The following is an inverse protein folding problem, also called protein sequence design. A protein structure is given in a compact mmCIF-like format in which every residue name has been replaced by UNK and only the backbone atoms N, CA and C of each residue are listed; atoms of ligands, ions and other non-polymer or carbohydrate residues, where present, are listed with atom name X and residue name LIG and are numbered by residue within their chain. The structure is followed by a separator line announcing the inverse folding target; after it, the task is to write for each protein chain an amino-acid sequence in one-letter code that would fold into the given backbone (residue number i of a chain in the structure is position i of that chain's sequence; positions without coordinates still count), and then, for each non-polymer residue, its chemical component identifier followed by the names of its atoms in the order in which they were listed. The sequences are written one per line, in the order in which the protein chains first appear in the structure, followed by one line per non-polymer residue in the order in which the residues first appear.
data_IF_163487084280
#
_entry.id   IF_163487084280
#
_cell.length_a   1.000
_cell.length_b   1.000
_cell.length_c   1.000
_cell.angle_alpha   90.00
_cell.angle_beta   90.00
_cell.angle_gamma   90.00
#
_symmetry.space_group_name_H-M   'P 1'
#
loop_
_entity.id
_entity.type
_entity.pdbx_description
1 polymer ?
#
# COMPACT_ATOMS: atom_id res chain seq x y z
N UNK A 1 12.70 15.30 -4.10
CA UNK A 1 13.32 14.13 -3.32
C UNK A 1 13.19 12.82 -4.08
N UNK A 2 14.91 12.04 -4.19
CA UNK A 2 14.51 10.84 -4.86
C UNK A 2 13.41 9.69 -4.07
N UNK A 3 13.10 8.85 -5.24
CA UNK A 3 12.44 8.30 -4.74
C UNK A 3 12.74 6.79 -4.13
N UNK A 4 14.16 6.95 -4.30
CA UNK A 4 15.12 5.83 -4.25
C UNK A 4 15.71 6.05 -2.65
N UNK A 5 15.74 6.77 -1.91
CA UNK A 5 16.21 7.75 -1.05
C UNK A 5 14.92 7.35 0.39
N UNK A 6 13.91 7.06 -0.02
CA UNK A 6 12.55 6.73 0.37
C UNK A 6 12.47 5.72 1.45
N UNK A 7 12.20 6.10 3.29
CA UNK A 7 12.35 5.25 4.48
C UNK A 7 10.87 4.47 3.77
N UNK A 8 11.05 3.38 3.36
CA UNK A 8 9.82 2.16 3.34
C UNK A 8 9.14 1.64 4.78
N UNK A 9 9.63 1.91 5.88
CA UNK A 9 9.54 1.38 7.52
C UNK A 9 8.70 2.35 7.50
N UNK A 10 9.11 3.84 7.16
CA UNK A 10 8.29 5.27 7.81
C UNK A 10 7.47 5.45 7.22
N UNK A 11 7.32 4.72 5.82
CA UNK A 11 5.91 5.08 4.89
C UNK A 11 5.10 4.46 5.23
N UNK A 12 5.55 2.79 5.63
CA UNK A 12 4.49 1.95 6.09
C UNK A 12 3.88 2.27 6.66
N UNK A 13 4.32 2.78 8.38
CA UNK A 13 3.89 3.31 9.24
C UNK A 13 2.61 4.56 8.84
N UNK A 14 3.28 5.21 8.34
CA UNK A 14 2.49 6.26 7.67
C UNK A 14 1.11 5.87 7.13
N UNK A 15 1.10 5.19 5.95
CA UNK A 15 0.08 4.54 5.53
C UNK A 15 -0.59 3.85 6.08
N UNK A 16 -0.26 3.21 7.12
CA UNK A 16 -0.89 2.25 8.31
C UNK A 16 -2.10 3.58 9.07
N UNK A 17 -1.52 4.22 9.51
CA UNK A 17 -2.36 5.70 10.30
C UNK A 17 -3.76 5.89 9.06
N UNK A 18 -3.59 6.21 7.94
CA UNK A 18 -4.75 6.33 6.82
C UNK A 18 -5.88 5.78 6.58
N UNK A 19 -5.36 4.53 7.04
CA UNK A 19 -6.24 2.66 6.79
C UNK A 19 -7.69 3.16 8.08
N UNK A 20 -8.85 3.34 7.05
CA UNK A 20 -10.01 3.56 8.62
C UNK A 20 -10.44 2.40 9.40
N UNK A 21 -10.48 2.32 10.42
CA UNK A 21 -10.52 0.91 11.27
C UNK A 21 -12.12 0.30 11.10
N UNK A 22 -13.08 1.10 10.49
CA UNK A 22 -14.46 0.84 10.16
C UNK A 22 -14.36 -0.03 8.68
N UNK A 23 -13.67 0.38 7.77
CA UNK A 23 -13.87 -0.11 6.13
C UNK A 23 -12.51 0.28 5.68
N UNK A 24 -11.57 -1.20 6.01
CA UNK A 24 -10.39 -1.07 5.26
C UNK A 24 -10.30 -1.38 4.16
N UNK A 25 -9.28 -1.25 3.11
CA UNK A 25 -9.43 -1.34 1.69
C UNK A 25 -9.04 -3.05 1.52
N UNK A 26 -10.33 -3.54 0.67
CA UNK A 26 -10.30 -4.90 0.28
C UNK A 26 -10.29 -4.97 -1.17
N UNK A 27 -10.21 -6.21 -1.71
CA UNK A 27 -9.50 -6.56 -2.87
C UNK A 27 -8.50 -5.94 -3.34
N UNK A 28 -7.68 -6.57 -4.63
CA UNK A 28 -6.25 -6.48 -4.88
C UNK A 28 -6.50 -5.13 -5.51
N UNK A 29 -7.30 -4.77 -6.82
CA UNK A 29 -6.95 -3.41 -7.70
C UNK A 29 -7.59 -2.28 -6.55
N UNK A 30 -8.61 -2.64 -5.19
CA UNK A 30 -9.20 -1.55 -5.04
C UNK A 30 -7.89 -0.75 -3.41
N UNK A 31 -7.50 -2.10 -3.05
CA UNK A 31 -6.44 -1.41 -2.01
C UNK A 31 -5.27 -1.25 -3.01
N UNK A 32 -4.83 -1.18 -4.06
CA UNK A 32 -3.51 -0.63 -5.12
C UNK A 32 -4.18 0.57 -4.78
N UNK A 33 -4.72 0.68 -5.79
CA UNK A 33 -5.53 2.03 -5.90
C UNK A 33 -5.86 2.99 -4.42
N UNK A 34 -6.37 2.54 -3.16
CA UNK A 34 -6.25 3.20 -2.10
C UNK A 34 -4.73 3.50 -1.45
N UNK A 35 -4.07 2.49 -1.63
CA UNK A 35 -2.37 2.68 -1.05
C UNK A 35 -1.63 3.67 -2.22
N UNK A 36 -2.41 3.71 -3.69
CA UNK A 36 -1.55 4.69 -4.19
C UNK A 36 -2.12 6.12 -3.87
N UNK A 37 -3.25 5.94 -3.82
CA UNK A 37 -3.29 7.52 -3.66
C UNK A 37 -3.05 8.18 -1.98
N UNK A 38 -2.67 7.24 -1.29
CA UNK A 38 -1.97 7.78 -0.06
C UNK A 38 -0.64 8.41 -0.34
N UNK A 39 -0.43 7.10 -0.77
CA UNK A 39 1.21 7.74 -1.00
C UNK A 39 1.67 8.68 -1.67
N UNK A 40 0.81 8.88 -3.09
CA UNK A 40 0.96 9.98 -3.45
C UNK A 40 0.53 11.41 -2.57
N UNK A 41 -0.28 11.44 -1.42
CA UNK A 41 -1.25 12.64 -0.77
C UNK A 41 0.19 12.66 0.24
N UNK A 42 0.07 11.47 0.65
CA UNK A 42 1.51 11.56 2.13
C UNK A 42 2.94 12.18 1.44
N UNK A 43 3.22 11.89 -0.07
CA UNK A 43 4.89 12.38 -0.48
C UNK A 43 4.86 13.88 -1.57
N UNK A 44 3.30 14.52 -1.82
CA UNK A 44 3.18 15.25 -3.11
C UNK A 44 4.01 14.38 -4.57
N UNK A 45 3.81 13.74 -4.90
CA UNK A 45 4.58 13.11 -5.81
C UNK A 45 3.31 12.75 -7.05
N UNK A 46 3.62 12.36 -8.21
CA UNK A 46 2.73 12.12 -9.13
C UNK A 46 2.01 10.23 -8.75
N UNK A 47 0.61 10.22 -9.38
CA UNK A 47 0.61 8.91 -9.42
C UNK A 47 1.11 7.89 -9.62
N UNK A 48 2.06 7.91 -10.53
CA UNK A 48 3.03 6.87 -11.45
C UNK A 48 4.05 6.59 -10.46
N UNK A 49 4.66 7.86 -10.19
CA UNK A 49 5.57 7.75 -8.67
C UNK A 49 5.04 6.60 -7.88
N UNK A 50 3.77 7.14 -7.35
CA UNK A 50 3.00 6.63 -6.15
C UNK A 50 3.05 5.37 -6.33
N UNK A 51 2.37 4.56 -7.58
CA UNK A 51 2.08 3.15 -7.82
C UNK A 51 3.49 2.24 -7.69
N UNK A 52 4.69 2.96 -8.42
CA UNK A 52 6.08 2.33 -8.21
C UNK A 52 6.05 2.15 -7.17
N UNK A 53 6.09 2.97 -6.04
CA UNK A 53 6.36 2.77 -4.54
C UNK A 53 5.29 1.65 -4.09
N UNK A 54 3.97 1.48 -4.22
CA UNK A 54 3.17 0.52 -4.15
C UNK A 54 3.79 -0.51 -4.01
N UNK A 55 4.09 -0.85 -5.60
CA UNK A 55 4.87 -2.09 -6.21
C UNK A 55 6.35 -2.21 -5.16
N UNK A 56 6.73 -1.67 -5.04
CA UNK A 56 8.00 -1.74 -4.10
C UNK A 56 7.44 -2.07 -3.05
N UNK A 57 6.45 -1.61 -1.74
CA UNK A 57 6.45 -1.51 -1.19
C UNK A 57 5.83 -2.71 -0.59
N UNK A 58 5.06 -3.48 -1.65
CA UNK A 58 4.47 -4.37 -1.74
C UNK A 58 5.28 -5.96 -2.05
N UNK A 59 6.49 -5.95 -3.19
CA UNK A 59 7.11 -6.66 -3.55
C UNK A 59 8.12 -6.77 -2.06
N UNK A 60 8.43 -5.57 -1.27
CA UNK A 60 9.51 -5.78 0.06
C UNK A 60 8.17 -6.37 1.40
N UNK A 61 7.00 -6.28 1.17
CA UNK A 61 6.34 -7.34 1.82
C UNK A 61 5.85 -6.36 3.25
N UNK A 62 6.23 -4.98 2.63
CA UNK A 62 5.28 -3.83 3.82
C UNK A 62 3.97 -3.87 3.64
N UNK A 63 3.46 -4.11 2.57
CA UNK A 63 1.92 -4.50 1.75
C UNK A 63 1.64 -5.70 1.80
N UNK A 64 0.79 -6.13 1.97
CA UNK A 64 0.67 -7.73 1.90
C UNK A 64 -0.88 -7.99 1.93
N UNK A 65 -1.57 -8.50 0.11
CA UNK A 65 -2.33 -8.53 0.00
C UNK A 65 -2.83 -10.13 0.82
N UNK A 66 -3.52 -10.66 1.32
CA UNK A 66 -4.00 -11.95 2.06
C UNK A 66 -4.91 -12.57 0.96
N UNK A 67 -5.16 -12.51 -0.09
CA UNK A 67 -5.84 -13.60 -0.88
C UNK A 67 -5.21 -13.44 -2.13
N UNK A 68 -5.49 -14.34 -3.12
CA UNK A 68 -4.73 -14.40 -4.38
C UNK A 68 -5.55 -13.43 -5.26
N UNK A 69 -4.01 -12.54 -6.17
CA UNK A 69 -3.74 -11.86 -7.04
C UNK A 69 -4.61 -12.08 -8.33
N UNK A 70 -4.11 -13.33 -8.41
CA UNK A 70 -4.71 -14.40 -9.62
C UNK A 70 -5.87 -14.61 -10.34
N UNK A 71 -7.05 -14.82 -8.99
CA UNK A 71 -7.95 -14.96 -8.57
C UNK A 71 -9.07 -14.28 -8.99
N UNK A 72 -9.81 -14.34 -9.76
CA UNK A 72 -11.35 -13.57 -10.38
C UNK A 72 -11.96 -13.35 -8.89
N UNK A 73 -11.56 -12.13 -8.51
CA UNK A 73 -12.03 -11.34 -7.25
C UNK A 73 -13.09 -12.04 -6.38
N UNK A 74 -12.35 -12.68 -5.76
CA UNK A 74 -12.97 -12.23 -4.35
C UNK A 74 -12.80 -10.70 -3.59
N UNK A 75 -13.52 -9.80 -3.72
CA UNK A 75 -13.44 -8.81 -3.39
C UNK A 75 -13.43 -8.40 -1.91
N UNK A 76 -13.95 -9.45 -0.95
CA UNK A 76 -13.48 -9.40 0.62
C UNK A 76 -12.18 -10.07 0.77
N UNK A 77 -11.20 -9.67 0.20
CA UNK A 77 -9.58 -10.33 0.71
C UNK A 77 -8.95 -9.12 1.23
N UNK A 78 -8.63 -9.18 2.51
CA UNK A 78 -7.95 -7.95 3.04
C UNK A 78 -6.50 -7.46 2.78
N UNK A 79 -6.06 -6.52 3.25
CA UNK A 79 -4.82 -6.37 3.04
C UNK A 79 -4.00 -6.14 4.24
N UNK A 80 -2.86 -6.75 4.76
CA UNK A 80 -2.16 -5.98 5.83
C UNK A 80 -1.21 -4.86 5.57
N UNK A 81 -0.78 -3.90 6.34
CA UNK A 81 0.80 -3.27 6.21
C UNK A 81 1.54 -3.71 7.16
N UNK A 82 2.78 -4.00 7.05
CA UNK A 82 3.44 -4.56 7.83
C UNK A 82 5.13 -3.06 7.93
N UNK A 83 4.78 -2.44 8.90
CA UNK A 83 5.77 -1.68 9.04
C UNK A 83 7.04 -2.37 9.89
N UNK A 84 8.40 -1.98 8.85
CA UNK A 84 9.69 -2.91 9.28
C UNK A 84 9.74 -3.25 10.92
N UNK A 85 9.47 -4.29 12.04
CA UNK A 85 9.54 -4.08 13.15
C UNK A 85 8.30 -5.67 13.39
N UNK A 86 8.43 -6.80 13.40
CA UNK A 86 8.03 -7.51 13.88
C UNK A 86 8.43 -8.72 13.22
#
# INVERSE_FOLDING_TARGET
MSIEDIDLAALAERIQRHIPSTEPPVGYLRGRSYFRDVVASELGCSDLEAEELVDTLEMNGFLRFQGDPSARSRAESRWTVVPAGR
#
